data_IF_677024743592
#
_entry.id   IF_677024743592
#
_cell.length_a   1.000
_cell.length_b   1.000
_cell.length_c   1.000
_cell.angle_alpha   90.00
_cell.angle_beta   90.00
_cell.angle_gamma   90.00
#
_symmetry.space_group_name_H-M   'P 1'
#
loop_
_entity.id
_entity.type
_entity.pdbx_description
1 polymer ?
#
# COMPACT_ATOMS: atom_id res chain seq x y z
N UNK A 1 -21.41 0.63 4.74
CA UNK A 1 -21.73 -0.38 3.70
C UNK A 1 -20.00 -0.74 3.16
N UNK A 2 -19.97 -1.91 2.99
CA UNK A 2 -18.84 -2.24 2.73
C UNK A 2 -18.35 -2.22 1.01
N UNK A 3 -17.70 -2.38 0.48
CA UNK A 3 -17.05 -2.28 -0.82
C UNK A 3 -15.93 -2.81 -1.27
N UNK A 4 -15.88 -3.45 -2.66
CA UNK A 4 -14.67 -4.71 -3.06
C UNK A 4 -13.74 -3.50 -4.06
N UNK A 5 -14.25 -2.22 -4.57
CA UNK A 5 -13.38 -1.82 -5.24
C UNK A 5 -13.62 -0.30 -5.19
N UNK A 6 -11.86 0.79 -5.37
CA UNK A 6 -12.05 2.10 -5.09
C UNK A 6 -11.81 2.67 -6.49
N UNK A 7 -12.13 3.70 -6.78
CA UNK A 7 -11.87 4.10 -8.28
C UNK A 7 -11.36 5.55 -7.66
N UNK A 8 -10.13 5.96 -8.23
CA UNK A 8 -8.81 7.01 -7.75
C UNK A 8 -8.98 8.47 -8.84
N UNK A 9 -9.03 9.34 -8.11
CA UNK A 9 -9.46 10.49 -9.09
C UNK A 9 -8.61 10.43 -10.28
N UNK A 10 -7.81 9.95 -10.57
CA UNK A 10 -7.15 9.70 -12.06
C UNK A 10 -8.09 7.95 -12.34
N UNK A 11 -9.01 7.59 -12.09
CA UNK A 11 -9.66 7.24 -12.99
C UNK A 11 -8.78 5.27 -12.41
N UNK A 12 -8.22 5.54 -12.02
CA UNK A 12 -7.22 3.92 -11.92
C UNK A 12 -8.53 3.22 -10.39
N UNK A 13 -8.45 1.56 -10.68
CA UNK A 13 -9.07 0.80 -9.68
C UNK A 13 -7.96 0.09 -8.84
N UNK A 14 -8.35 0.22 -7.58
CA UNK A 14 -8.15 -0.24 -6.72
C UNK A 14 -8.72 -1.52 -5.71
N UNK A 15 -8.47 -2.68 -6.32
CA UNK A 15 -9.93 -3.85 -5.47
C UNK A 15 -9.47 -4.06 -4.46
N UNK A 16 -10.37 -5.27 -3.90
CA UNK A 16 -10.00 -5.27 -2.52
C UNK A 16 -10.04 -7.31 -2.47
N UNK A 17 -8.98 -7.42 -1.85
CA UNK A 17 -8.97 -8.97 -1.87
C UNK A 17 -9.85 -9.63 -1.68
N UNK A 18 -10.98 -9.52 -0.65
CA UNK A 18 -12.37 -10.38 -0.80
C UNK A 18 -12.76 -10.40 -2.01
N UNK A 19 -12.49 -9.71 -3.43
CA UNK A 19 -13.27 -9.78 -4.30
C UNK A 19 -12.50 -10.93 -5.12
N UNK A 20 -11.04 -11.60 -4.94
CA UNK A 20 -10.43 -12.63 -5.33
C UNK A 20 -11.21 -13.64 -5.39
N UNK A 21 -11.99 -14.17 -4.14
CA UNK A 21 -12.90 -15.40 -4.59
C UNK A 21 -13.52 -16.24 -6.05
N UNK A 22 -12.82 -16.12 -7.14
CA UNK A 22 -13.06 -16.52 -8.36
C UNK A 22 -11.95 -17.09 -8.77
N UNK A 23 -11.05 -17.13 -8.33
CA UNK A 23 -9.71 -17.91 -9.35
C UNK A 23 -8.69 -17.20 -10.35
N UNK A 24 -9.57 -15.86 -10.85
CA UNK A 24 -9.12 -15.36 -11.53
C UNK A 24 -7.69 -14.24 -10.83
N UNK A 25 -6.75 -14.97 -10.91
CA UNK A 25 -5.37 -13.92 -10.03
C UNK A 25 -5.06 -13.24 -10.66
N UNK A 26 -5.33 -13.03 -12.28
CA UNK A 26 -4.66 -11.92 -13.27
C UNK A 26 -5.48 -10.63 -13.28
N UNK A 27 -5.88 -10.50 -12.50
CA UNK A 27 -6.90 -8.62 -12.50
C UNK A 27 -6.98 -7.72 -11.55
N UNK A 28 -6.89 -8.31 -10.25
CA UNK A 28 -7.49 -7.29 -9.20
C UNK A 28 -5.68 -7.06 -8.41
N UNK A 29 -5.44 -6.21 -8.77
CA UNK A 29 -4.64 -4.92 -7.65
C UNK A 29 -5.50 -5.01 -6.47
N UNK A 30 -4.69 -5.61 -5.34
CA UNK A 30 -5.16 -4.99 -3.74
C UNK A 30 -4.51 -5.08 -3.24
N UNK A 31 -3.00 -4.89 -3.38
CA UNK A 31 -1.44 -4.91 -2.67
C UNK A 31 -1.84 -3.03 -2.92
N UNK A 32 -1.16 -2.61 -2.52
CA UNK A 32 -1.05 -0.77 -1.75
C UNK A 32 0.29 -0.54 -1.37
N UNK A 33 1.04 0.61 -2.02
CA UNK A 33 1.76 1.76 -1.07
C UNK A 33 0.95 2.77 -0.51
N UNK A 34 0.99 3.15 0.50
CA UNK A 34 0.12 3.74 1.27
C UNK A 34 1.61 4.92 2.00
N UNK A 35 1.16 6.36 1.78
CA UNK A 35 2.48 7.62 2.33
C UNK A 35 1.00 7.83 3.44
N UNK A 36 2.09 8.11 4.72
CA UNK A 36 1.81 7.86 5.78
C UNK A 36 2.53 8.60 6.70
N UNK A 37 1.80 9.46 7.28
CA UNK A 37 2.77 10.86 8.31
C UNK A 37 2.36 10.55 9.22
N UNK A 38 3.84 10.39 10.44
CA UNK A 38 4.39 10.19 11.47
C UNK A 38 4.79 10.76 12.17
N UNK A 39 4.87 10.90 13.08
CA UNK A 39 5.29 12.00 14.02
C UNK A 39 6.79 10.86 14.93
N UNK A 40 7.85 11.03 14.10
CA UNK A 40 9.62 10.42 14.42
C UNK A 40 9.67 10.82 15.79
N UNK A 41 9.12 11.94 16.62
CA UNK A 41 9.42 11.94 17.82
C UNK A 41 8.25 11.57 19.10
N UNK A 42 6.95 10.69 18.38
CA UNK A 42 5.77 10.38 19.14
C UNK A 42 6.27 9.37 20.19
N UNK A 43 7.38 8.79 20.26
CA UNK A 43 8.06 8.12 21.89
C UNK A 43 8.77 9.01 23.02
N UNK A 44 8.26 10.34 22.47
CA UNK A 44 8.57 11.51 23.80
C UNK A 44 7.48 12.46 23.83
N UNK A 45 6.79 12.04 24.77
CA UNK A 45 6.08 12.61 25.12
C UNK A 45 5.82 14.26 25.32
N UNK A 46 7.34 14.70 25.82
CA UNK A 46 7.43 16.27 25.66
C UNK A 46 8.35 16.77 24.59
N UNK A 47 8.55 16.28 23.32
CA UNK A 47 8.88 16.57 22.26
C UNK A 47 8.05 17.13 21.77
N UNK A 48 8.69 18.65 20.57
CA UNK A 48 7.95 18.78 19.55
C UNK A 48 7.82 18.01 18.54
N UNK A 49 6.45 17.68 18.00
CA UNK A 49 6.35 16.41 17.19
C UNK A 49 7.30 17.44 15.74
N UNK A 50 7.70 15.68 15.12
CA UNK A 50 8.26 16.04 13.78
C UNK A 50 7.77 14.97 12.82
N UNK A 51 6.76 15.99 12.13
CA UNK A 51 6.03 14.99 10.79
C UNK A 51 7.22 14.64 9.80
N UNK A 52 7.13 13.39 9.23
CA UNK A 52 7.54 12.94 8.62
C UNK A 52 6.26 11.96 7.66
N UNK A 53 6.59 11.73 6.53
CA UNK A 53 6.15 10.88 5.29
C UNK A 53 7.14 10.09 5.23
N UNK A 54 6.06 8.89 5.46
CA UNK A 54 6.70 7.18 4.75
C UNK A 54 5.85 6.42 4.48
N UNK A 55 6.72 5.96 3.57
CA UNK A 55 5.73 4.69 2.83
C UNK A 55 5.65 3.32 3.64
N UNK A 56 4.60 2.90 3.87
CA UNK A 56 3.99 1.67 3.97
C UNK A 56 3.34 0.58 3.00
N UNK A 57 3.23 -0.04 3.31
CA UNK A 57 2.51 -1.37 1.98
C UNK A 57 1.60 -2.13 3.02
N UNK A 58 0.56 -2.62 2.12
CA UNK A 58 -0.05 -3.42 2.83
C UNK A 58 -1.19 -4.35 1.70
N UNK A 59 -2.28 -5.25 1.71
CA UNK A 59 -3.05 -5.87 1.37
C UNK A 59 -4.53 -5.26 2.16
N UNK A 60 -5.23 -4.70 0.46
CA UNK A 60 -6.71 -4.29 1.22
C UNK A 60 -7.84 -5.34 0.90
N UNK A 61 -8.15 -5.41 2.07
CA UNK A 61 -9.35 -6.88 2.43
C UNK A 61 -10.69 -5.87 1.82
N UNK A 62 -11.06 -4.93 2.20
CA UNK A 62 -12.07 -4.32 1.81
C UNK A 62 -12.29 -2.76 2.03
N UNK A 63 -13.32 -1.69 1.11
CA UNK A 63 -13.41 -0.05 2.03
C UNK A 63 -14.56 -0.49 2.36
N UNK A 64 -14.95 0.71 3.01
CA UNK A 64 -16.24 0.92 3.68
C UNK A 64 -15.88 2.82 4.09
N UNK A 65 -17.49 2.85 3.89
CA UNK A 65 -17.75 4.43 3.96
C UNK A 65 -18.38 4.90 5.55
N UNK A 66 -17.93 5.39 6.29
CA UNK A 66 -18.58 5.71 7.87
C UNK A 66 -18.93 7.35 7.73
N UNK A 67 -19.76 7.34 8.64
CA UNK A 67 -20.26 9.05 9.01
C UNK A 67 -20.04 9.36 10.25
N UNK A 68 -18.82 10.19 10.50
CA UNK A 68 -18.92 11.23 12.22
C UNK A 68 -18.76 12.18 11.69
N UNK A 69 -19.28 12.64 12.85
CA UNK A 69 -19.15 14.07 13.21
C UNK A 69 -19.89 14.97 12.33
N UNK A 70 -21.05 14.59 11.08
CA UNK A 70 -21.65 15.07 10.07
C UNK A 70 -20.28 14.75 8.72
N UNK A 71 -19.21 14.61 8.58
CA UNK A 71 -18.24 14.18 7.95
C UNK A 71 -18.63 12.80 7.29
N UNK A 72 -18.31 12.27 5.67
CA UNK A 72 -18.30 11.42 5.43
C UNK A 72 -16.89 11.09 5.64
N UNK A 73 -16.55 9.38 5.75
CA UNK A 73 -15.12 9.41 5.29
C UNK A 73 -15.33 8.36 4.67
N UNK A 74 -13.80 7.81 3.65
CA UNK A 74 -13.92 6.57 3.33
C UNK A 74 -12.82 5.80 3.84
N UNK A 75 -12.66 4.75 4.11
CA UNK A 75 -11.29 4.11 4.91
C UNK A 75 -11.26 2.62 4.74
N UNK A 76 -10.33 2.47 4.17
CA UNK A 76 -9.82 1.05 3.79
C UNK A 76 -9.24 -0.12 5.42
N UNK A 77 -9.68 -1.30 5.11
CA UNK A 77 -9.14 -2.23 6.25
C UNK A 77 -8.10 -3.06 5.54
N UNK A 78 -6.71 -2.68 5.69
CA UNK A 78 -5.65 -3.14 5.41
C UNK A 78 -4.63 -3.59 6.21
N UNK A 79 -4.12 -5.00 5.98
CA UNK A 79 -3.34 -5.65 6.53
C UNK A 79 -1.98 -5.41 6.06
N UNK A 80 -1.14 -4.82 6.78
CA UNK A 80 0.11 -4.22 6.58
C UNK A 80 1.30 -5.25 6.62
N UNK A 81 2.10 -4.88 5.86
CA UNK A 81 3.51 -5.47 5.80
C UNK A 81 4.51 -5.14 6.89
N UNK A 82 5.35 -6.05 7.07
CA UNK A 82 6.58 -5.52 7.63
C UNK A 82 7.46 -4.28 7.24
N UNK A 83 8.27 -4.06 7.87
CA UNK A 83 9.45 -3.05 7.29
C UNK A 83 9.98 -3.51 5.90
N UNK A 84 9.85 -2.75 4.96
CA UNK A 84 10.42 -2.66 3.70
C UNK A 84 11.94 -2.91 4.10
N UNK A 85 12.67 -3.58 3.07
CA UNK A 85 14.48 -3.58 3.27
C UNK A 85 14.45 -4.09 1.79
N UNK A 86 15.37 -2.79 1.26
CA UNK A 86 16.10 -2.95 0.26
C UNK A 86 17.20 -4.16 -0.13
N UNK A 87 17.33 -4.63 -0.49
CA UNK A 87 18.96 -5.81 -1.21
C UNK A 87 19.52 -4.95 -1.53
N UNK A 88 20.90 -5.78 -2.07
CA UNK A 88 22.05 -4.75 -2.70
C UNK A 88 21.58 -5.09 -4.27
N UNK A 89 20.73 -5.00 -4.77
CA UNK A 89 20.04 -5.10 -6.19
C UNK A 89 18.90 -3.46 -6.11
N UNK A 90 19.03 -2.90 -4.76
CA UNK A 90 17.43 -1.66 -4.63
C UNK A 90 16.15 -2.30 -5.02
N UNK A 91 16.46 -3.51 -4.75
CA UNK A 91 14.72 -4.67 -5.00
C UNK A 91 14.33 -4.77 -3.50
N UNK A 92 13.28 -3.54 -3.32
CA UNK A 92 12.19 -3.69 -2.40
C UNK A 92 11.43 -4.97 -1.55
N UNK A 93 11.91 -5.19 -0.93
CA UNK A 93 11.16 -6.90 0.20
C UNK A 93 10.92 -6.48 1.37
N UNK A 94 9.79 -7.60 1.87
CA UNK A 94 9.79 -7.67 3.47
C UNK A 94 8.99 -9.06 3.02
N UNK A 95 9.18 -9.32 4.96
CA UNK A 95 9.16 -11.25 5.21
C UNK A 95 7.90 -11.67 5.64
N UNK A 96 7.24 -10.92 6.38
CA UNK A 96 5.79 -11.37 6.92
C UNK A 96 5.06 -10.30 6.97
N UNK A 97 3.51 -10.53 7.01
CA UNK A 97 2.56 -9.52 7.18
C UNK A 97 1.84 -9.23 8.61
N UNK A 98 1.68 -7.91 8.99
CA UNK A 98 1.55 -7.77 10.28
C UNK A 98 0.03 -7.60 10.84
N UNK A 99 -0.24 -6.50 11.24
CA UNK A 99 -1.56 -6.07 11.50
C UNK A 99 -2.42 -5.84 10.80
N UNK A 100 -3.49 -5.64 11.13
CA UNK A 100 -4.74 -5.10 10.38
C UNK A 100 -4.95 -3.77 11.08
N UNK A 101 -5.07 -2.39 10.30
CA UNK A 101 -5.38 -1.49 10.50
C UNK A 101 -6.45 -0.52 9.57
N UNK A 102 -7.40 0.56 9.92
CA UNK A 102 -7.88 0.94 8.72
C UNK A 102 -7.38 2.07 8.59
N UNK A 103 -7.29 2.55 7.30
CA UNK A 103 -6.59 3.68 6.49
C UNK A 103 -7.83 4.39 5.73
N UNK A 104 -7.29 5.69 6.25
CA UNK A 104 -8.11 6.58 5.35
C UNK A 104 -7.49 6.42 3.63
N UNK A 105 -8.65 6.45 2.91
CA UNK A 105 -7.95 6.25 1.35
C UNK A 105 -7.51 7.18 0.64
N UNK A 106 -7.71 8.31 0.90
CA UNK A 106 -6.80 9.37 0.39
C UNK A 106 -4.91 9.25 0.77
N UNK A 107 -4.56 8.27 1.87
CA UNK A 107 -3.49 7.99 1.95
C UNK A 107 -3.15 6.55 1.67
N UNK A 108 -3.95 5.88 0.67
CA UNK A 108 -3.35 5.13 -0.54
C UNK A 108 -3.03 5.59 -1.89
N UNK A 109 -1.78 5.50 -2.21
CA UNK A 109 -1.16 6.15 -2.96
C UNK A 109 -1.55 5.24 -4.67
N UNK A 110 -0.92 4.37 -4.89
CA UNK A 110 -0.99 3.69 -6.00
C UNK A 110 -0.63 1.99 -5.69
N UNK A 111 -1.43 1.53 -6.53
CA UNK A 111 -1.40 -0.04 -6.25
C UNK A 111 0.08 -0.99 -7.17
N UNK A 112 0.09 -1.45 -6.05
CA UNK A 112 1.76 -2.05 -5.99
C UNK A 112 1.20 -4.35 -6.39
N UNK A 113 2.37 -5.07 -6.81
CA UNK A 113 1.97 -6.09 -6.32
C UNK A 113 3.76 -6.76 -5.62
N UNK A 114 2.68 -7.71 -4.91
CA UNK A 114 3.63 -8.50 -3.72
C UNK A 114 3.85 -9.95 -4.72
N UNK A 115 5.03 -10.14 -4.97
CA UNK A 115 5.72 -11.62 -5.42
C UNK A 115 6.40 -12.30 -4.19
N UNK A 116 5.98 -13.56 -3.89
CA UNK A 116 6.56 -14.54 -2.74
C UNK A 116 8.04 -15.55 -3.73
N UNK A 117 9.16 -15.01 -3.17
CA UNK A 117 10.18 -15.73 -3.33
C UNK A 117 10.14 -16.71 -1.98
N UNK A 118 10.78 -17.57 -1.78
CA UNK A 118 11.07 -18.09 -0.29
C UNK A 118 10.57 -17.86 0.38
N UNK A 119 11.10 -17.05 1.66
CA UNK A 119 10.92 -16.25 3.00
C UNK A 119 10.59 -14.72 2.64
N UNK A 120 10.60 -14.18 1.41
CA UNK A 120 10.86 -12.96 0.98
C UNK A 120 9.22 -12.56 0.29
N UNK A 121 9.21 -11.48 0.18
CA UNK A 121 8.26 -11.17 -0.23
C UNK A 121 8.39 -9.61 -1.28
N UNK A 122 8.55 -9.86 -2.37
CA UNK A 122 9.16 -8.66 -3.13
C UNK A 122 7.96 -8.13 -4.01
N UNK A 123 8.32 -6.14 -3.57
CA UNK A 123 7.62 -5.30 -3.76
C UNK A 123 7.54 -4.88 -5.59
N UNK A 124 6.86 -5.03 -6.45
CA UNK A 124 6.77 -5.10 -8.07
C UNK A 124 5.88 -3.31 -7.55
N UNK A 125 6.82 -2.58 -8.42
CA UNK A 125 5.77 -1.52 -8.33
C UNK A 125 5.70 -1.17 -9.94
N UNK A 126 4.46 -1.31 -10.52
CA UNK A 126 4.49 -0.73 -11.98
C UNK A 126 4.83 0.45 -12.22
N UNK A 127 4.33 1.42 -11.81
CA UNK A 127 4.02 3.21 -11.12
C UNK A 127 5.51 3.54 -11.22
N UNK A 128 6.22 2.80 -10.74
CA UNK A 128 7.90 3.82 -10.78
C UNK A 128 8.74 2.39 -11.13
N UNK A 129 8.25 1.42 -12.34
CA UNK A 129 9.26 0.65 -12.52
C UNK A 129 10.40 1.77 -13.72
N UNK A 130 11.55 1.42 -13.44
CA UNK A 130 12.32 1.59 -14.67
C UNK A 130 11.97 1.82 -15.89
N UNK A 131 11.89 2.36 -17.42
CA UNK A 131 11.71 2.40 -18.15
C UNK A 131 12.70 1.44 -18.89
N UNK A 132 12.94 0.49 -19.23
CA UNK A 132 13.43 -0.49 -19.68
C UNK A 132 13.88 -0.16 -20.66
N UNK A 133 12.91 0.34 -21.72
CA UNK A 133 12.82 1.05 -23.30
C UNK A 133 13.92 2.30 -23.17
N UNK A 134 14.65 2.49 -22.11
CA UNK A 134 15.89 3.29 -22.78
C UNK A 134 17.60 2.56 -21.76
N UNK A 135 17.45 1.66 -21.89
CA UNK A 135 18.30 1.02 -21.35
C UNK A 135 19.61 0.80 -22.50
N UNK A 136 19.32 1.14 -23.57
CA UNK A 136 20.30 0.93 -24.57
C UNK A 136 21.30 2.02 -24.96
N UNK A 137 20.98 2.68 -24.25
CA UNK A 137 22.00 4.13 -24.32
C UNK A 137 22.69 4.36 -23.60
N UNK A 138 23.47 3.81 -22.04
CA UNK A 138 24.52 3.69 -21.49
C UNK A 138 25.98 2.77 -22.01
N UNK A 139 26.41 3.42 -22.62
CA UNK A 139 27.93 3.07 -23.19
C UNK A 139 28.89 3.70 -22.21
#
# INVERSE_FOLDING_TARGET
MQYGRLRTLDGHYISSHWIKKKNKITRNNYCVQIRRTIDKVSHRPNALPQLIIVDIYGIVDYFFVHKFNDKIHMLAYVQLTSKIIDDEYECKYFTQFKSKEFIDVRCVDHCVGFAKIDNKYFTIDKENAFDDANWENLE
#
